data_IF_615423356135
#
_entry.id   IF_615423356135
#
_cell.length_a   1.000
_cell.length_b   1.000
_cell.length_c   1.000
_cell.angle_alpha   90.00
_cell.angle_beta   90.00
_cell.angle_gamma   90.00
#
_symmetry.space_group_name_H-M   'P 1'
#
loop_
_entity.id
_entity.type
_entity.pdbx_description
1 polymer ?
#
# COMPACT_ATOMS: atom_id res chain seq x y z
N UNK A 1 49.38 24.87 11.24
CA UNK A 1 48.41 24.72 9.28
C UNK A 1 47.71 23.17 9.68
N UNK A 2 47.71 22.73 10.70
CA UNK A 2 47.35 21.12 10.56
C UNK A 2 45.45 21.32 11.13
N UNK A 3 45.01 22.42 11.98
CA UNK A 3 43.92 22.34 12.40
C UNK A 3 42.35 23.14 11.44
N UNK A 4 42.60 24.25 10.80
CA UNK A 4 42.17 24.53 9.77
C UNK A 4 41.44 23.20 8.44
N UNK A 5 42.41 22.73 8.36
CA UNK A 5 41.84 21.36 7.20
C UNK A 5 40.87 20.27 8.14
N UNK A 6 41.02 20.11 9.51
CA UNK A 6 40.23 19.21 10.11
C UNK A 6 39.04 19.76 9.98
N UNK A 7 38.55 20.96 10.25
CA UNK A 7 37.43 21.73 10.17
C UNK A 7 36.35 22.02 8.99
N UNK A 8 37.03 22.10 7.91
CA UNK A 8 37.35 22.13 6.79
C UNK A 8 36.41 20.62 6.26
N UNK A 9 37.30 19.77 6.74
CA UNK A 9 36.60 17.96 6.41
C UNK A 9 35.37 17.77 6.89
N UNK A 10 35.28 18.34 8.29
CA UNK A 10 34.20 18.25 9.49
C UNK A 10 32.50 18.73 8.58
N UNK A 11 33.22 20.03 8.23
CA UNK A 11 31.92 20.87 7.61
C UNK A 11 31.71 20.31 6.06
N UNK A 12 32.40 19.47 5.24
CA UNK A 12 32.06 18.72 3.88
C UNK A 12 31.40 17.59 4.11
N UNK A 13 31.26 16.74 5.43
CA UNK A 13 30.86 15.56 6.02
C UNK A 13 29.22 15.82 6.19
N UNK A 14 28.52 17.33 6.45
CA UNK A 14 27.27 17.20 7.00
C UNK A 14 26.11 17.63 5.60
N UNK A 15 26.94 17.47 4.38
CA UNK A 15 25.88 17.59 3.47
C UNK A 15 25.54 16.19 2.95
N UNK A 16 24.59 15.79 3.58
CA UNK A 16 23.63 15.09 3.70
C UNK A 16 22.56 15.51 2.54
N UNK A 17 22.04 14.98 1.75
CA UNK A 17 21.03 15.68 0.81
C UNK A 17 19.57 15.86 1.60
N UNK A 18 19.43 16.50 1.96
CA UNK A 18 17.99 16.22 2.95
C UNK A 18 16.84 16.03 1.81
N UNK A 19 16.45 14.70 1.54
CA UNK A 19 15.37 14.84 0.51
C UNK A 19 14.12 15.01 1.18
N UNK A 20 13.86 16.06 0.25
CA UNK A 20 13.01 16.76 -0.03
C UNK A 20 11.67 16.21 -0.21
N UNK A 21 10.61 15.17 0.73
CA UNK A 21 9.38 15.06 0.18
C UNK A 21 8.37 15.80 0.54
N UNK A 22 8.00 15.93 -0.69
CA UNK A 22 6.88 16.82 -1.49
C UNK A 22 5.26 15.90 -1.09
N UNK A 23 4.40 16.64 -1.01
CA UNK A 23 3.05 16.28 -0.65
C UNK A 23 1.90 15.85 -2.29
N UNK A 24 2.03 15.17 -3.16
CA UNK A 24 0.50 15.32 -3.90
C UNK A 24 -0.75 15.04 -2.75
N UNK A 25 -1.67 15.93 -3.13
CA UNK A 25 -2.91 15.43 -2.67
C UNK A 25 -4.44 16.43 -3.26
N UNK A 26 -5.34 15.66 -3.25
CA UNK A 26 -6.20 16.67 -3.67
C UNK A 26 -7.56 16.07 -3.74
N UNK A 27 -8.43 16.63 -4.85
CA UNK A 27 -9.90 16.03 -4.48
C UNK A 27 -10.37 16.06 -5.94
N UNK A 28 -10.53 15.13 -6.72
CA UNK A 28 -11.30 14.62 -8.02
C UNK A 28 -13.14 14.88 -8.05
N UNK A 29 -13.64 15.52 -9.01
CA UNK A 29 -14.98 16.05 -8.69
C UNK A 29 -15.29 15.59 -10.12
N UNK A 30 -16.73 15.43 -10.32
CA UNK A 30 -17.29 15.28 -12.08
C UNK A 30 -17.33 16.85 -12.21
N UNK A 31 -16.85 16.97 -13.48
CA UNK A 31 -17.14 18.63 -13.74
C UNK A 31 -18.65 19.40 -13.87
N UNK A 32 -19.79 18.18 -13.88
CA UNK A 32 -21.18 19.01 -13.89
C UNK A 32 -21.79 18.69 -13.21
N UNK A 33 -22.16 17.39 -12.31
CA UNK A 33 -22.22 17.36 -10.91
C UNK A 33 -21.85 17.89 -9.66
N UNK A 34 -20.61 17.71 -9.54
CA UNK A 34 -19.63 17.96 -8.48
C UNK A 34 -19.73 17.44 -7.98
N UNK A 35 -20.02 15.68 -8.24
CA UNK A 35 -20.35 14.90 -7.33
C UNK A 35 -18.79 14.12 -7.39
N UNK A 36 -17.93 13.75 -6.05
CA UNK A 36 -16.63 13.06 -5.97
C UNK A 36 -16.86 11.81 -6.86
N UNK A 37 -15.55 11.80 -7.48
CA UNK A 37 -15.14 10.53 -8.27
C UNK A 37 -14.19 9.68 -7.71
N UNK A 38 -14.87 8.71 -7.03
CA UNK A 38 -13.86 7.53 -5.91
C UNK A 38 -13.54 6.82 -7.46
N UNK A 39 -12.32 6.11 -6.55
CA UNK A 39 -11.26 4.97 -7.59
C UNK A 39 -10.83 5.78 -8.69
N UNK A 40 -10.54 7.27 -9.06
CA UNK A 40 -9.67 7.80 -10.11
C UNK A 40 -8.41 7.20 -9.68
N UNK A 41 -7.70 6.93 -11.20
CA UNK A 41 -6.36 6.79 -11.16
C UNK A 41 -5.64 8.39 -11.09
N UNK A 42 -4.73 8.27 -10.16
CA UNK A 42 -4.26 9.88 -9.55
C UNK A 42 -2.54 9.21 -9.71
N UNK A 43 -1.75 9.79 -10.94
CA UNK A 43 -0.38 9.43 -10.73
C UNK A 43 0.70 10.52 -11.45
N UNK A 44 1.71 10.59 -11.33
CA UNK A 44 2.98 10.58 -12.02
C UNK A 44 3.38 10.56 -13.38
N UNK A 45 3.25 11.10 -13.98
CA UNK A 45 3.52 10.25 -15.69
C UNK A 45 5.14 9.83 -15.64
N UNK A 46 4.72 9.04 -16.15
CA UNK A 46 6.11 7.74 -16.67
C UNK A 46 6.72 7.63 -14.96
N UNK A 47 6.11 7.49 -13.85
CA UNK A 47 6.49 7.00 -12.97
C UNK A 47 5.42 5.45 -11.99
N UNK A 48 5.92 4.83 -11.10
CA UNK A 48 5.00 4.61 -10.18
C UNK A 48 4.26 4.71 -9.41
N UNK A 49 4.79 6.32 -9.01
CA UNK A 49 4.26 7.11 -8.06
C UNK A 49 2.75 7.25 -8.25
N UNK A 50 1.88 6.94 -7.52
CA UNK A 50 0.39 7.42 -7.21
C UNK A 50 -0.65 6.90 -6.61
N UNK A 51 -1.60 6.95 -6.90
CA UNK A 51 -2.55 6.33 -5.73
C UNK A 51 -4.15 6.64 -6.35
N UNK A 52 -4.74 5.92 -5.69
CA UNK A 52 -6.48 6.06 -6.67
C UNK A 52 -6.92 7.02 -5.71
N UNK A 53 -8.57 7.73 -5.95
CA UNK A 53 -8.87 8.54 -5.09
C UNK A 53 -10.22 7.92 -4.47
N UNK A 54 -10.32 7.98 -3.20
CA UNK A 54 -11.03 7.13 -2.38
C UNK A 54 -12.23 7.16 -2.52
N UNK A 55 -13.33 7.02 -2.16
CA UNK A 55 -14.87 7.29 -2.30
C UNK A 55 -15.47 8.55 -1.92
N UNK A 56 -14.96 9.68 -2.15
CA UNK A 56 -15.20 10.94 -1.16
C UNK A 56 -14.74 11.48 -2.55
N UNK A 57 -14.18 11.08 -3.39
CA UNK A 57 -13.12 11.28 -4.13
C UNK A 57 -11.31 12.12 -3.96
N UNK A 58 -11.54 11.98 -2.66
CA UNK A 58 -9.97 12.87 -2.24
C UNK A 58 -8.96 11.31 -2.39
N UNK A 59 -7.84 11.96 -2.71
CA UNK A 59 -6.08 11.02 -3.16
C UNK A 59 -5.02 12.27 -2.39
N UNK A 60 -3.89 11.30 -1.40
CA UNK A 60 -2.79 11.10 -1.43
C UNK A 60 -1.84 10.38 -1.37
N UNK A 61 -1.08 11.08 -1.87
CA UNK A 61 0.58 10.23 -1.74
C UNK A 61 2.13 11.17 -1.46
N UNK A 62 3.17 10.65 -1.08
CA UNK A 62 4.04 11.35 -1.41
C UNK A 62 5.20 11.42 -2.17
N UNK A 63 5.82 12.33 -2.78
CA UNK A 63 6.75 12.11 -3.91
C UNK A 63 8.13 12.73 -3.37
N UNK A 64 9.71 12.22 -4.11
CA UNK A 64 10.72 12.97 -4.24
C UNK A 64 10.31 14.13 -5.64
N UNK A 65 9.80 14.31 -6.08
CA UNK A 65 10.05 15.45 -7.14
C UNK A 65 9.58 16.59 -7.10
N UNK A 66 10.00 17.72 -7.19
CA UNK A 66 10.08 18.81 -7.03
C UNK A 66 9.11 19.19 -8.10
N UNK A 67 8.79 18.91 -9.16
CA UNK A 67 8.11 19.13 -9.93
C UNK A 67 7.76 17.53 -11.32
N UNK A 68 6.77 17.74 -12.01
CA UNK A 68 6.19 16.33 -12.38
C UNK A 68 4.72 16.73 -12.75
N UNK A 69 4.00 15.45 -13.86
CA UNK A 69 2.96 16.04 -14.23
C UNK A 69 2.06 15.29 -13.41
N UNK A 70 1.08 15.76 -13.55
CA UNK A 70 0.30 14.69 -12.98
C UNK A 70 -0.86 13.98 -13.86
N UNK A 71 -1.23 12.79 -13.77
CA UNK A 71 -2.25 12.68 -14.90
C UNK A 71 -3.54 12.10 -13.84
N UNK A 72 -4.49 12.08 -14.14
CA UNK A 72 -6.18 11.78 -13.59
C UNK A 72 -6.96 11.01 -14.80
N UNK A 73 -7.27 9.80 -13.92
CA UNK A 73 -8.21 8.99 -15.25
C UNK A 73 -8.79 8.63 -14.79
N UNK A 74 -9.84 8.72 -15.16
CA UNK A 74 -11.63 8.23 -14.78
C UNK A 74 -12.51 7.38 -16.16
N UNK A 75 -12.83 6.22 -16.16
CA UNK A 75 -13.71 5.72 -16.73
C UNK A 75 -14.63 6.54 -17.34
N UNK A 76 -14.70 6.42 -18.30
CA UNK A 76 -16.13 7.58 -19.27
C UNK A 76 -15.81 9.01 -18.85
N UNK A 77 -14.71 9.86 -18.38
CA UNK A 77 -14.06 10.92 -18.29
C UNK A 77 -12.84 11.33 -19.32
N UNK A 78 -12.50 12.89 -19.38
CA UNK A 78 -11.60 13.02 -20.14
C UNK A 78 -10.15 13.51 -19.23
N UNK A 79 -9.29 12.68 -19.41
CA UNK A 79 -7.70 12.17 -18.50
C UNK A 79 -7.50 13.99 -18.21
N UNK A 80 -7.45 14.32 -17.31
CA UNK A 80 -6.64 15.63 -16.57
C UNK A 80 -4.87 15.33 -16.19
N UNK A 81 -3.96 16.21 -17.46
CA UNK A 81 -2.84 16.22 -17.35
C UNK A 81 -2.31 17.45 -17.40
N UNK A 82 -1.40 17.67 -16.08
CA UNK A 82 -1.56 19.04 -15.86
C UNK A 82 0.44 18.91 -14.90
N UNK A 83 1.08 20.01 -15.73
CA UNK A 83 2.62 19.47 -14.68
C UNK A 83 2.03 20.95 -13.63
N UNK A 84 3.03 20.20 -12.17
CA UNK A 84 2.29 20.37 -11.17
C UNK A 84 3.65 20.93 -10.23
N UNK A 85 3.80 21.61 -9.16
CA UNK A 85 5.25 21.57 -7.85
C UNK A 85 4.29 20.99 -6.55
N UNK A 86 4.26 20.07 -6.54
CA UNK A 86 4.32 19.48 -5.28
C UNK A 86 4.81 20.33 -4.27
N UNK A 87 4.07 20.67 -3.15
CA UNK A 87 4.61 21.10 -1.91
C UNK A 87 3.81 20.71 -0.51
N UNK A 88 4.27 20.65 0.57
CA UNK A 88 3.47 20.05 1.80
C UNK A 88 2.43 20.49 2.18
N UNK A 89 2.00 21.48 1.89
CA UNK A 89 0.14 22.40 1.79
C UNK A 89 -0.33 22.72 0.73
N UNK A 90 0.20 21.97 -0.66
CA UNK A 90 -0.65 22.19 -1.71
C UNK A 90 -1.71 21.02 -2.05
N UNK A 91 -2.79 21.58 -2.29
CA UNK A 91 -4.16 20.32 -2.54
C UNK A 91 -5.05 20.80 -3.59
N UNK A 92 -4.95 20.23 -4.88
CA UNK A 92 -5.30 20.09 -6.40
C UNK A 92 -6.92 19.94 -6.29
N UNK A 93 -7.97 21.09 -6.15
CA UNK A 93 -8.79 20.80 -6.91
C UNK A 93 -9.51 20.44 -8.33
N UNK A 94 -9.35 19.28 -8.51
CA UNK A 94 -10.09 18.70 -10.19
C UNK A 94 -10.93 17.99 -10.28
N UNK A 95 -11.68 18.99 -11.47
CA UNK A 95 -12.81 18.83 -12.01
C UNK A 95 -12.88 17.79 -13.35
N UNK A 96 -12.98 16.50 -13.81
CA UNK A 96 -13.23 15.64 -14.31
C UNK A 96 -14.47 15.91 -15.81
N UNK A 97 -13.74 16.48 -17.13
CA UNK A 97 -15.32 16.49 -17.82
C UNK A 97 -16.10 15.27 -18.31
N UNK A 98 -17.16 14.67 -18.16
CA UNK A 98 -17.36 13.36 -18.76
C UNK A 98 -16.63 13.38 -20.23
N UNK A 99 -16.69 12.32 -21.02
CA UNK A 99 -16.11 12.40 -22.18
C UNK A 99 -17.25 12.35 -23.40
N UNK A 100 -17.18 13.65 -23.86
CA UNK A 100 -18.09 13.97 -24.94
C UNK A 100 -17.73 13.04 -26.29
N UNK A 101 -18.30 12.25 -26.36
CA UNK A 101 -18.35 12.16 -28.28
C UNK A 101 -19.05 13.44 -28.78
N UNK A 102 -18.16 13.74 -29.89
CA UNK A 102 -18.33 14.68 -30.96
C UNK A 102 -19.08 14.10 -31.56
N UNK A 103 -20.70 14.04 -31.89
CA UNK A 103 -21.19 13.90 -33.18
C UNK A 103 -22.07 14.76 -33.30
N UNK A 104 -22.16 16.34 -34.15
CA UNK A 104 -22.64 16.89 -34.59
C UNK A 104 -24.13 17.14 -33.91
N UNK A 105 -24.31 18.25 -33.53
CA UNK A 105 -25.85 19.03 -33.14
C UNK A 105 -26.88 18.22 -33.28
N UNK A 106 -26.73 17.16 -32.10
CA UNK A 106 -28.50 16.55 -31.48
C UNK A 106 -27.99 16.44 -29.63
N UNK A 107 -28.60 17.21 -29.11
CA UNK A 107 -28.82 17.11 -27.69
C UNK A 107 -29.03 16.21 -27.22
N UNK A 108 -28.20 15.08 -27.24
CA UNK A 108 -28.66 13.59 -26.72
C UNK A 108 -27.83 13.71 -25.65
N UNK A 109 -28.73 13.21 -24.57
CA UNK A 109 -28.28 12.72 -23.04
C UNK A 109 -26.90 11.22 -23.60
N UNK A 110 -26.25 11.82 -22.90
CA UNK A 110 -24.92 10.84 -23.11
C UNK A 110 -25.45 9.42 -22.99
N UNK A 111 -25.84 8.56 -23.84
CA UNK A 111 -25.95 7.06 -23.43
C UNK A 111 -24.54 6.38 -23.12
N UNK A 112 -24.26 6.13 -21.93
CA UNK A 112 -23.23 5.38 -20.85
C UNK A 112 -23.11 4.19 -21.96
N UNK A 113 -22.01 4.27 -22.80
CA UNK A 113 -21.75 3.28 -23.71
C UNK A 113 -21.92 1.51 -22.83
N UNK A 114 -22.75 0.76 -22.90
CA UNK A 114 -22.89 -0.37 -22.22
C UNK A 114 -21.63 -1.44 -22.66
N UNK A 115 -20.94 -1.40 -21.30
CA UNK A 115 -19.87 -2.06 -21.76
C UNK A 115 -20.02 -3.13 -22.31
N UNK A 116 -18.78 -3.78 -23.42
CA UNK A 116 -19.46 -5.03 -24.10
C UNK A 116 -17.91 -5.58 -23.97
N UNK A 117 -18.20 -7.14 -23.20
CA UNK A 117 -16.61 -8.05 -23.22
C UNK A 117 -16.85 -8.35 -24.39
N UNK A 118 -17.30 -8.83 -25.13
CA UNK A 118 -17.05 -9.18 -26.70
C UNK A 118 -16.03 -8.20 -27.58
N UNK A 119 -15.35 -8.75 -28.02
CA UNK A 119 -14.33 -8.31 -28.98
C UNK A 119 -13.58 -6.32 -28.15
N UNK A 120 -13.47 -6.85 -26.68
CA UNK A 120 -12.90 -6.01 -25.80
C UNK A 120 -11.37 -6.39 -25.78
N UNK A 121 -11.07 -5.97 -26.39
CA UNK A 121 -8.88 -5.64 -26.11
C UNK A 121 -8.66 -5.85 -24.91
N UNK A 122 -9.13 -5.31 -23.62
CA UNK A 122 -8.68 -5.63 -22.52
C UNK A 122 -9.31 -6.93 -21.92
N UNK A 123 -10.44 -7.42 -22.68
CA UNK A 123 -10.54 -8.75 -21.89
C UNK A 123 -9.68 -9.62 -22.68
N UNK A 124 -9.15 -9.41 -24.02
CA UNK A 124 -8.32 -9.90 -24.53
C UNK A 124 -7.08 -10.44 -23.77
N UNK A 125 -6.78 -9.21 -23.28
CA UNK A 125 -5.40 -9.37 -22.89
C UNK A 125 -5.59 -9.61 -21.19
N UNK A 126 -6.57 -9.39 -20.73
CA UNK A 126 -6.55 -10.20 -19.29
C UNK A 126 -6.57 -11.58 -19.56
N UNK A 127 -7.29 -12.07 -20.12
CA UNK A 127 -7.10 -13.62 -21.18
C UNK A 127 -6.04 -14.52 -20.99
N UNK A 128 -4.91 -13.81 -21.65
CA UNK A 128 -3.73 -14.45 -21.64
C UNK A 128 -2.87 -14.12 -20.82
N UNK A 129 -2.92 -12.93 -19.71
CA UNK A 129 -2.51 -12.40 -18.36
C UNK A 129 -2.92 -13.87 -17.50
N UNK A 130 -4.02 -14.19 -17.69
CA UNK A 130 -4.94 -15.61 -16.56
C UNK A 130 -4.13 -16.63 -17.08
N UNK A 131 -4.09 -16.97 -18.80
CA UNK A 131 -3.39 -18.25 -19.53
C UNK A 131 -1.41 -18.05 -18.95
N UNK A 132 -1.20 -17.46 -18.49
CA UNK A 132 0.18 -17.29 -18.51
C UNK A 132 0.66 -16.88 -17.63
N UNK A 133 -0.28 -16.98 -15.98
CA UNK A 133 0.05 -16.48 -15.14
C UNK A 133 0.88 -17.55 -13.76
N UNK A 134 1.17 -19.00 -14.31
CA UNK A 134 1.35 -19.94 -13.30
C UNK A 134 2.73 -20.06 -14.09
N UNK A 135 3.15 -19.95 -15.28
CA UNK A 135 4.26 -20.21 -15.98
C UNK A 135 5.85 -19.43 -15.54
N UNK A 136 5.25 -18.28 -14.73
CA UNK A 136 6.71 -17.29 -13.72
C UNK A 136 5.91 -17.59 -12.14
N UNK A 137 5.27 -18.29 -12.11
CA UNK A 137 4.98 -18.61 -10.47
C UNK A 137 6.39 -19.14 -9.54
N UNK A 138 6.50 -18.46 -8.32
CA UNK A 138 7.78 -18.95 -7.68
C UNK A 138 7.25 -20.12 -7.04
N UNK A 139 6.13 -20.74 -6.85
CA UNK A 139 5.31 -21.89 -6.12
C UNK A 139 5.27 -22.97 -7.19
N UNK A 140 5.96 -22.78 -8.45
CA UNK A 140 6.58 -23.69 -8.92
C UNK A 140 7.99 -24.39 -8.95
N UNK A 141 8.83 -23.47 -8.63
CA UNK A 141 9.99 -24.11 -8.01
C UNK A 141 9.74 -25.06 -7.05
N UNK A 142 10.60 -26.15 -6.73
CA UNK A 142 11.10 -26.94 -5.57
C UNK A 142 11.16 -26.53 -4.72
N UNK A 143 11.68 -25.55 -4.24
CA UNK A 143 11.99 -24.70 -3.41
C UNK A 143 12.75 -23.40 -3.45
N UNK A 144 12.13 -22.16 -2.57
CA UNK A 144 12.68 -20.76 -2.71
C UNK A 144 12.68 -20.52 -1.09
N UNK A 145 13.51 -19.55 -0.69
CA UNK A 145 13.78 -18.75 0.40
C UNK A 145 13.86 -17.10 -0.08
N UNK A 146 13.38 -16.47 1.06
CA UNK A 146 13.79 -14.88 0.57
C UNK A 146 13.70 -14.10 2.10
N UNK A 147 14.43 -13.02 2.01
CA UNK A 147 14.00 -11.83 3.32
C UNK A 147 12.70 -11.29 3.50
N UNK A 148 12.48 -11.10 4.77
CA UNK A 148 11.04 -10.42 4.61
C UNK A 148 11.57 -9.26 5.74
N UNK A 149 11.28 -7.79 5.73
CA UNK A 149 10.87 -7.09 6.52
C UNK A 149 10.09 -6.61 6.60
N UNK A 150 9.31 -6.67 7.64
CA UNK A 150 7.78 -5.91 7.88
C UNK A 150 7.51 -4.98 8.75
N UNK A 151 6.92 -4.55 9.19
CA UNK A 151 6.61 -2.64 9.51
C UNK A 151 5.25 -2.60 9.43
N UNK A 152 4.35 -3.00 10.78
CA UNK A 152 3.17 -2.53 11.01
C UNK A 152 2.82 -1.37 11.89
N UNK A 153 2.54 -0.54 11.00
CA UNK A 153 1.60 0.44 12.09
C UNK A 153 0.40 1.03 12.56
N UNK A 154 0.48 1.55 14.19
CA UNK A 154 -1.12 1.73 14.10
C UNK A 154 -1.55 3.17 14.30
N UNK A 155 -2.50 3.61 13.94
CA UNK A 155 -3.00 4.96 14.39
C UNK A 155 -4.46 5.68 14.79
N UNK A 156 -4.34 6.59 15.57
CA UNK A 156 -5.61 7.28 15.55
C UNK A 156 -6.02 8.02 14.57
N UNK A 157 -7.32 7.48 13.80
CA UNK A 157 -8.25 8.50 12.80
C UNK A 157 -8.45 9.70 13.50
N UNK A 158 -8.45 10.77 12.40
CA UNK A 158 -9.03 12.25 12.26
C UNK A 158 -8.60 12.94 13.66
N UNK A 159 -7.30 12.67 13.88
CA UNK A 159 -6.50 13.63 15.37
C UNK A 159 -6.18 14.98 14.39
N UNK A 160 -7.34 15.49 14.20
CA UNK A 160 -7.36 16.91 13.89
C UNK A 160 -7.11 17.79 15.55
N UNK A 161 -7.77 19.55 14.75
CA UNK A 161 -7.30 19.69 15.72
C UNK A 161 -8.18 20.48 17.32
N UNK A 162 -9.75 19.86 16.54
CA UNK A 162 -10.98 20.01 17.55
C UNK A 162 -10.52 18.62 18.52
N UNK A 163 -10.16 17.52 18.04
CA UNK A 163 -10.05 16.52 18.84
C UNK A 163 -8.22 16.59 20.09
N UNK A 164 -7.58 17.50 19.35
CA UNK A 164 -6.46 17.89 20.07
C UNK A 164 -6.37 18.43 21.20
N UNK A 165 -7.97 19.43 21.05
CA UNK A 165 -8.55 20.46 21.69
C UNK A 165 -8.99 19.75 23.64
N UNK A 166 -9.32 18.31 23.23
CA UNK A 166 -10.31 17.40 24.18
C UNK A 166 -9.17 17.37 25.79
N UNK A 167 -9.97 17.45 26.52
CA UNK A 167 -9.14 18.17 27.70
C UNK A 167 -7.75 16.62 28.01
N UNK A 168 -8.33 15.40 27.37
CA UNK A 168 -7.32 14.31 27.11
C UNK A 168 -6.12 15.11 27.13
N UNK A 169 -6.03 15.34 25.58
CA UNK A 169 -4.98 15.46 24.89
C UNK A 169 -4.43 17.05 24.94
N UNK A 170 -5.05 17.73 25.35
CA UNK A 170 -5.08 19.32 25.97
C UNK A 170 -3.40 19.58 26.51
N UNK A 171 -3.18 18.33 27.44
CA UNK A 171 -1.75 18.23 28.30
C UNK A 171 -0.95 17.89 27.50
N UNK A 172 -0.64 17.13 26.60
CA UNK A 172 0.26 17.04 25.57
C UNK A 172 0.33 17.82 24.21
N UNK A 173 0.65 18.97 24.64
CA UNK A 173 0.35 19.68 23.00
C UNK A 173 1.69 19.23 22.32
N UNK A 174 2.72 19.04 22.86
CA UNK A 174 3.80 18.00 21.94
C UNK A 174 3.54 16.70 20.72
N UNK A 175 1.93 16.47 21.14
CA UNK A 175 1.76 15.30 20.06
C UNK A 175 1.63 16.15 19.04
N UNK A 176 1.28 17.09 18.44
CA UNK A 176 1.18 17.64 16.93
C UNK A 176 2.04 17.44 16.41
N UNK A 177 3.17 17.26 16.88
CA UNK A 177 4.43 17.22 16.07
C UNK A 177 4.70 15.97 15.72
N UNK A 178 4.00 14.88 16.41
CA UNK A 178 3.99 13.48 15.75
C UNK A 178 2.97 12.79 14.99
N UNK A 179 1.88 14.12 14.55
CA UNK A 179 0.87 13.67 13.54
C UNK A 179 1.24 13.71 12.13
N UNK A 180 0.77 12.77 11.33
CA UNK A 180 1.24 12.57 9.99
C UNK A 180 -0.39 12.39 9.23
N UNK A 181 -0.37 12.12 7.82
CA UNK A 181 -1.50 12.11 7.26
C UNK A 181 -1.52 10.76 6.29
N UNK A 182 -2.73 10.62 6.72
CA UNK A 182 -3.51 8.92 6.26
C UNK A 182 -3.18 9.11 4.70
N UNK A 183 -2.51 8.19 4.45
CA UNK A 183 -2.16 7.79 2.30
C UNK A 183 -3.46 7.99 1.68
N UNK A 184 -4.86 7.72 2.22
CA UNK A 184 -5.60 6.67 2.03
C UNK A 184 -6.86 8.50 2.05
N UNK A 185 -6.76 8.73 2.90
CA UNK A 185 -7.83 9.83 3.22
C UNK A 185 -7.91 11.28 3.42
N UNK A 186 -6.20 11.23 3.22
CA UNK A 186 -5.50 12.48 3.82
C UNK A 186 -6.12 13.43 5.17
N UNK A 187 -6.13 12.41 5.65
CA UNK A 187 -6.86 13.05 6.96
C UNK A 187 -5.71 12.96 8.44
N UNK A 188 -5.44 13.39 9.10
CA UNK A 188 -4.94 14.05 10.36
C UNK A 188 -4.50 12.74 11.43
N UNK A 189 -3.41 11.54 11.18
CA UNK A 189 -3.61 10.62 11.73
C UNK A 189 -2.51 10.82 13.01
N UNK A 190 -2.38 10.24 14.19
CA UNK A 190 -1.60 10.08 15.19
C UNK A 190 -1.17 8.61 15.30
N UNK A 191 0.14 8.27 14.82
CA UNK A 191 0.70 6.90 15.03
C UNK A 191 1.12 6.60 16.30
N UNK A 192 0.31 6.05 17.12
CA UNK A 192 0.48 5.19 18.23
C UNK A 192 1.65 3.99 19.09
N UNK A 193 1.52 3.10 17.71
CA UNK A 193 2.38 1.85 18.20
C UNK A 193 2.93 1.62 16.42
N UNK A 194 3.98 0.75 16.63
CA UNK A 194 4.52 0.34 15.70
C UNK A 194 5.31 -1.19 16.00
N UNK A 195 4.98 -2.06 15.15
CA UNK A 195 5.37 -3.53 15.23
C UNK A 195 6.80 -4.07 14.07
N UNK A 196 7.69 -4.28 14.27
CA UNK A 196 8.87 -4.56 13.23
C UNK A 196 9.54 -5.99 13.30
N UNK A 197 9.09 -6.21 11.79
CA UNK A 197 10.12 -7.91 11.93
C UNK A 197 11.01 -8.04 11.23
N UNK A 198 11.76 -8.88 11.36
CA UNK A 198 12.90 -9.27 10.32
C UNK A 198 12.66 -11.09 10.24
N UNK A 199 12.21 -11.56 9.47
CA UNK A 199 12.32 -12.63 9.19
C UNK A 199 13.36 -13.61 7.55
N UNK A 200 13.17 -14.96 7.79
CA UNK A 200 13.30 -15.59 6.21
C UNK A 200 12.35 -16.38 6.42
N UNK A 201 11.57 -16.56 5.37
CA UNK A 201 10.77 -17.24 4.70
C UNK A 201 11.19 -18.46 3.56
N UNK A 202 10.43 -19.42 3.82
CA UNK A 202 10.91 -20.59 3.26
C UNK A 202 10.00 -21.68 2.70
N UNK A 203 9.82 -21.75 1.40
CA UNK A 203 8.96 -22.89 0.74
C UNK A 203 9.84 -23.99 -0.13
N UNK A 204 9.36 -25.36 0.12
CA UNK A 204 9.47 -26.28 -0.35
C UNK A 204 8.14 -26.77 -0.99
N UNK A 205 8.32 -27.53 -2.02
CA UNK A 205 7.27 -27.85 -2.95
C UNK A 205 6.68 -29.23 -2.90
N UNK A 206 7.91 -30.20 -2.74
CA UNK A 206 7.36 -31.60 -1.98
C UNK A 206 7.99 -32.22 -1.11
N UNK A 207 7.88 -32.54 -0.06
CA UNK A 207 6.15 -32.15 0.65
C UNK A 207 6.36 -30.66 0.85
N UNK A 208 5.14 -30.40 0.34
CA UNK A 208 5.07 -28.92 0.30
C UNK A 208 5.08 -28.58 1.65
N UNK A 209 5.40 -27.32 2.30
CA UNK A 209 5.69 -26.95 3.25
C UNK A 209 6.18 -25.43 3.39
N UNK A 210 5.85 -24.41 3.93
CA UNK A 210 6.35 -23.49 4.24
C UNK A 210 6.64 -22.62 5.80
N UNK A 211 7.70 -22.50 5.95
CA UNK A 211 8.26 -22.00 6.74
C UNK A 211 8.73 -20.69 7.07
N UNK A 212 8.63 -20.12 8.48
CA UNK A 212 9.35 -18.33 8.66
C UNK A 212 9.95 -18.82 9.65
N UNK A 213 11.30 -18.35 9.91
CA UNK A 213 12.29 -17.69 10.60
C UNK A 213 12.52 -16.56 10.95
N UNK A 214 12.03 -16.38 12.14
CA UNK A 214 11.77 -14.83 13.01
C UNK A 214 13.38 -14.77 13.19
N UNK A 215 14.04 -13.40 12.37
CA UNK A 215 15.26 -13.10 13.10
C UNK A 215 15.53 -11.92 14.31
N UNK A 216 14.03 -11.07 14.19
CA UNK A 216 14.58 -9.83 15.06
C UNK A 216 12.91 -10.01 15.03
N UNK A 217 12.23 -9.43 16.37
CA UNK A 217 10.91 -8.90 16.20
C UNK A 217 10.78 -7.52 17.34
N UNK A 218 10.50 -6.21 17.25
CA UNK A 218 10.30 -5.21 17.86
C UNK A 218 8.86 -4.92 17.56
N UNK A 219 8.71 -4.06 19.24
CA UNK A 219 7.09 -3.69 19.29
C UNK A 219 7.55 -2.06 20.05
N UNK A 220 7.28 -1.30 19.61
CA UNK A 220 6.90 -0.03 20.27
C UNK A 220 5.30 0.64 20.44
N UNK A 221 5.06 1.31 21.09
CA UNK A 221 3.99 2.26 21.29
C UNK A 221 3.07 1.21 22.50
N UNK A 222 1.68 1.88 22.53
CA UNK A 222 0.96 1.69 23.70
C UNK A 222 0.01 0.04 23.03
N UNK A 223 0.24 -0.86 23.48
CA UNK A 223 -0.57 -2.08 22.77
C UNK A 223 -1.88 -2.33 23.67
N UNK A 224 -2.13 -2.01 25.00
CA UNK A 224 -3.25 -1.72 25.88
C UNK A 224 -4.24 -1.55 24.96
N UNK A 225 -4.49 -0.35 23.94
CA UNK A 225 -5.69 -0.39 22.77
C UNK A 225 -5.59 -1.14 22.01
N UNK A 226 -4.77 -2.01 21.64
CA UNK A 226 -5.26 -3.06 20.54
C UNK A 226 -5.03 -4.68 20.80
N UNK A 227 -5.00 -5.00 22.69
CA UNK A 227 -5.42 -5.74 23.29
C UNK A 227 -6.72 -6.06 23.63
N UNK A 228 -7.80 -5.60 22.75
CA UNK A 228 -9.14 -5.85 22.79
C UNK A 228 -9.06 -7.07 22.45
N UNK A 229 -9.33 -8.26 22.61
CA UNK A 229 -9.77 -9.72 21.96
C UNK A 229 -10.10 -9.48 20.14
N UNK A 230 -11.15 -8.70 20.37
CA UNK A 230 -12.29 -8.79 18.88
C UNK A 230 -10.67 -7.73 17.87
N UNK A 231 -10.13 -6.72 18.22
CA UNK A 231 -9.13 -6.19 17.63
C UNK A 231 -7.92 -6.82 17.02
N UNK A 232 -7.44 -7.59 18.13
CA UNK A 232 -6.13 -8.19 17.75
C UNK A 232 -6.86 -10.01 16.73
N UNK A 233 -7.78 -10.53 16.80
CA UNK A 233 -8.32 -10.93 15.90
C UNK A 233 -8.50 -10.34 14.42
N UNK A 234 -8.87 -9.05 14.45
CA UNK A 234 -9.50 -8.42 13.13
C UNK A 234 -8.55 -7.97 12.03
N UNK A 235 -7.32 -7.20 13.00
CA UNK A 235 -5.82 -7.19 12.66
C UNK A 235 -5.04 -8.46 12.14
N UNK A 236 -5.11 -9.53 12.85
CA UNK A 236 -4.70 -10.56 12.28
C UNK A 236 -4.86 -11.41 10.80
N UNK A 237 -6.63 -10.94 10.53
CA UNK A 237 -6.99 -11.48 9.60
C UNK A 237 -6.99 -10.56 8.34
N UNK A 238 -6.58 -9.06 8.87
CA UNK A 238 -6.54 -8.26 8.03
C UNK A 238 -4.97 -8.23 7.46
N UNK A 239 -4.09 -8.46 7.70
CA UNK A 239 -2.39 -8.31 7.48
C UNK A 239 -2.11 -9.84 7.25
N UNK A 240 -2.52 -10.93 6.58
CA UNK A 240 -2.10 -12.28 6.06
C UNK A 240 -1.53 -11.51 4.67
N UNK A 241 -0.66 -12.36 4.39
CA UNK A 241 0.01 -12.24 2.95
C UNK A 241 -1.01 -12.79 1.96
N UNK A 242 -1.16 -11.78 1.20
CA UNK A 242 -2.29 -11.97 -0.06
C UNK A 242 -0.99 -11.93 -1.26
N UNK A 243 -1.67 -13.32 -2.18
CA UNK A 243 -1.11 -13.67 -3.19
C UNK A 243 -2.34 -13.58 -4.38
N UNK A 244 -2.29 -12.29 -5.32
CA UNK A 244 -3.05 -11.44 -6.28
C UNK A 244 -3.34 -12.31 -7.59
N UNK A 245 -2.65 -13.43 -7.62
CA UNK A 245 -2.72 -14.45 -8.31
C UNK A 245 -3.36 -15.68 -8.16
N UNK A 246 -4.22 -15.88 -6.87
CA UNK A 246 -5.00 -17.21 -5.94
C UNK A 246 -6.12 -16.54 -7.04
N UNK A 247 -6.96 -17.69 -6.73
CA UNK A 247 -8.25 -17.08 -7.25
C UNK A 247 -9.21 -16.59 -6.44
N UNK A 248 -8.72 -17.07 -5.33
CA UNK A 248 -9.92 -15.79 -4.15
C UNK A 248 -8.79 -15.51 -3.26
N UNK A 249 -8.73 -14.21 -2.80
CA UNK A 249 -8.21 -13.70 -1.55
C UNK A 249 -9.05 -13.56 -0.91
N UNK A 250 -8.09 -14.31 0.47
CA UNK A 250 -9.15 -14.18 1.76
C UNK A 250 -8.59 -13.16 3.01
N UNK A 251 -9.65 -11.79 2.95
CA UNK A 251 -9.69 -10.93 3.89
C UNK A 251 -10.97 -11.12 4.42
N UNK A 252 -10.43 -10.12 5.76
CA UNK A 252 -11.81 -9.90 6.95
C UNK A 252 -12.78 -11.13 6.69
N UNK A 253 -12.38 -12.33 6.81
CA UNK A 253 -13.01 -13.86 6.56
C UNK A 253 -13.99 -13.95 5.45
N UNK A 254 -13.98 -13.14 4.37
CA UNK A 254 -14.74 -13.27 3.38
C UNK A 254 -13.62 -13.71 2.31
N UNK A 255 -14.10 -14.23 1.05
CA UNK A 255 -13.29 -14.87 0.31
C UNK A 255 -13.44 -13.78 -1.05
N UNK A 256 -12.97 -12.47 -1.47
CA UNK A 256 -12.74 -11.59 -2.40
C UNK A 256 -12.00 -12.64 -4.21
N UNK A 257 -12.74 -11.90 -4.93
CA UNK A 257 -12.27 -12.87 -6.43
C UNK A 257 -11.36 -11.88 -6.96
N UNK A 258 -10.13 -12.28 -7.03
CA UNK A 258 -9.00 -11.90 -7.74
C UNK A 258 -9.37 -11.48 -8.83
N UNK A 259 -9.08 -10.41 -9.49
CA UNK A 259 -8.80 -10.19 -11.12
C UNK A 259 -8.48 -11.05 -11.83
N UNK A 260 -7.18 -11.32 -11.42
CA UNK A 260 -6.41 -12.94 -12.25
C UNK A 260 -7.10 -13.96 -11.75
N UNK A 261 -8.51 -14.28 -11.79
CA UNK A 261 -8.57 -15.34 -11.37
C UNK A 261 -9.51 -15.95 -12.69
N UNK A 262 -9.59 -17.90 -12.92
CA UNK A 262 -9.76 -18.18 -14.13
C UNK A 262 -11.42 -17.58 -14.21
N UNK A 263 -12.22 -16.87 -13.12
CA UNK A 263 -13.35 -16.48 -13.70
C UNK A 263 -13.61 -14.60 -13.67
N UNK A 264 -12.31 -14.78 -13.78
CA UNK A 264 -12.07 -12.93 -13.46
C UNK A 264 -12.59 -12.48 -14.89
N UNK A 265 -12.58 -12.74 -15.72
CA UNK A 265 -13.21 -12.40 -17.19
C UNK A 265 -15.13 -12.16 -17.17
N UNK A 266 -15.19 -12.77 -15.97
CA UNK A 266 -16.75 -13.34 -16.23
C UNK A 266 -17.57 -12.36 -14.98
N UNK A 267 -16.45 -11.69 -13.86
CA UNK A 267 -16.94 -11.18 -12.88
C UNK A 267 -16.63 -9.32 -12.23
N UNK A 268 -15.09 -9.38 -13.61
CA UNK A 268 -14.91 -8.21 -14.08
C UNK A 268 -15.28 -7.75 -15.09
N UNK A 269 -15.29 -5.95 -15.20
CA UNK A 269 -15.00 -5.25 -15.90
C UNK A 269 -13.63 -5.22 -16.90
N UNK A 270 -13.24 -4.98 -17.44
CA UNK A 270 -11.58 -4.42 -17.66
C UNK A 270 -11.41 -3.14 -18.70
N UNK A 271 -10.73 -2.52 -18.62
CA UNK A 271 -10.51 -1.39 -19.13
C UNK A 271 -8.90 -0.95 -19.54
N UNK A 272 -8.19 -0.80 -20.64
CA UNK A 272 -7.12 -0.67 -21.09
C UNK A 272 -7.12 1.22 -20.69
N UNK A 273 -6.75 1.67 -20.11
CA UNK A 273 -6.41 3.10 -19.61
C UNK A 273 -5.49 3.71 -20.88
N UNK A 274 -4.40 3.13 -20.48
CA UNK A 274 -2.91 4.11 -20.46
C UNK A 274 -1.72 3.20 -21.09
N UNK A 275 -1.20 3.39 -21.80
CA UNK A 275 0.69 2.77 -21.31
C UNK A 275 1.60 3.89 -21.03
N UNK A 276 2.11 3.23 -19.73
CA UNK A 276 3.67 4.63 -19.06
C UNK A 276 4.45 3.68 -18.86
N UNK A 277 5.83 4.13 -18.85
CA UNK A 277 7.51 3.49 -18.22
C UNK A 277 7.19 3.08 -17.07
N UNK A 278 7.39 2.17 -16.89
CA UNK A 278 7.75 1.39 -15.32
C UNK A 278 9.11 0.99 -15.18
N UNK A 279 10.53 1.48 -14.29
CA UNK A 279 11.41 1.11 -14.19
C UNK A 279 12.23 0.72 -15.72
N UNK A 280 11.62 1.34 -16.95
CA UNK A 280 12.34 1.28 -18.53
C UNK A 280 11.64 0.34 -19.10
N UNK A 281 10.78 -0.21 -18.28
CA UNK A 281 9.53 -0.96 -19.15
C UNK A 281 8.18 -0.38 -19.83
N UNK A 282 7.86 -0.61 -21.14
CA UNK A 282 6.27 -0.20 -21.23
C UNK A 282 5.40 -1.38 -20.67
N UNK A 283 4.69 -0.45 -20.19
CA UNK A 283 3.64 -1.54 -19.25
C UNK A 283 1.71 -0.72 -19.77
N UNK A 284 0.92 -1.44 -19.76
CA UNK A 284 -0.52 -0.84 -20.08
C UNK A 284 -1.00 -0.93 -18.34
N UNK A 285 -1.43 0.57 -18.40
CA UNK A 285 -2.98 0.55 -17.08
C UNK A 285 -4.07 -0.15 -17.41
N UNK A 286 -3.97 -1.40 -17.03
CA UNK A 286 -5.64 -1.98 -16.61
C UNK A 286 -5.92 -1.92 -15.67
N UNK A 287 -7.42 -0.86 -15.71
CA UNK A 287 -8.07 -0.87 -14.95
C UNK A 287 -9.41 -2.14 -14.40
N UNK A 288 -9.68 -2.15 -13.26
CA UNK A 288 -10.94 -3.22 -13.25
C UNK A 288 -11.97 -2.64 -12.25
N UNK A 289 -12.58 -3.65 -12.53
CA UNK A 289 -14.28 -3.47 -11.43
C UNK A 289 -14.84 -4.21 -11.56
N UNK A 290 -15.94 -5.23 -10.13
CA UNK A 290 -16.69 -6.42 -10.47
C UNK A 290 -18.28 -5.47 -11.42
N UNK A 291 -18.85 -6.21 -12.28
CA UNK A 291 -19.65 -5.83 -12.70
C UNK A 291 -20.70 -5.46 -11.67
N UNK A 292 -21.20 -6.11 -10.56
CA UNK A 292 -21.83 -6.05 -9.37
C UNK A 292 -20.82 -5.33 -8.11
N UNK A 293 -21.33 -3.62 -7.89
CA UNK A 293 -20.14 -3.45 -6.83
C UNK A 293 -20.48 -3.82 -5.06
N UNK A 294 -21.58 -5.00 -4.99
CA UNK A 294 -21.60 -4.93 -4.03
C UNK A 294 -21.07 -6.43 -3.63
N UNK A 295 -20.53 -6.84 -4.70
CA UNK A 295 -19.84 -8.69 -4.86
C UNK A 295 -18.47 -8.12 -4.46
N UNK A 296 -18.18 -9.62 -3.31
CA UNK A 296 -16.64 -9.58 -2.78
C UNK A 296 -15.48 -9.49 -4.12
N UNK A 297 -15.01 -8.27 -4.07
CA UNK A 297 -14.32 -7.80 -5.81
C UNK A 297 -13.79 -6.68 -5.05
N UNK A 298 -12.25 -6.22 -5.95
CA UNK A 298 -12.02 -5.29 -5.82
C UNK A 298 -12.26 -4.20 -7.52
N UNK A 299 -11.65 -2.98 -6.98
CA UNK A 299 -11.72 -2.27 -7.69
C UNK A 299 -9.87 -1.93 -7.86
N UNK A 300 -9.62 -1.69 -9.09
CA UNK A 300 -8.35 -1.24 -9.14
C UNK A 300 -7.73 -1.17 -10.36
N UNK A 301 -5.92 -1.25 -10.50
CA UNK A 301 -5.09 -1.29 -11.35
C UNK A 301 -3.88 -2.05 -11.20
N UNK A 302 -3.92 -2.64 -12.59
CA UNK A 302 -3.08 -3.88 -13.18
C UNK A 302 -2.00 -3.23 -14.20
N UNK A 303 -0.48 -3.01 -13.56
CA UNK A 303 0.51 -2.54 -14.52
C UNK A 303 1.19 -3.34 -15.15
N UNK A 304 0.80 -3.83 -16.32
CA UNK A 304 1.44 -5.23 -16.62
C UNK A 304 1.93 -4.76 -18.19
N UNK A 305 3.16 -5.55 -18.34
CA UNK A 305 4.76 -5.48 -19.20
C UNK A 305 3.60 -5.76 -20.62
N UNK A 306 3.99 -4.85 -21.72
CA UNK A 306 3.39 -5.18 -22.89
C UNK A 306 3.77 -5.95 -23.92
N UNK A 307 4.62 -6.99 -23.19
CA UNK A 307 5.77 -8.08 -23.44
C UNK A 307 5.03 -9.33 -23.67
N UNK A 308 5.13 -10.76 -24.37
CA UNK A 308 4.50 -11.64 -24.39
C UNK A 308 4.17 -12.54 -22.93
N UNK A 309 4.91 -12.08 -22.34
CA UNK A 309 4.78 -12.66 -20.34
C UNK A 309 3.60 -11.94 -19.76
N UNK A 310 3.35 -10.81 -20.53
CA UNK A 310 2.19 -10.18 -19.37
C UNK A 310 2.04 -9.78 -17.82
N UNK A 311 3.42 -9.69 -17.64
CA UNK A 311 3.77 -9.55 -16.16
C UNK A 311 3.42 -8.47 -15.51
N UNK A 312 2.98 -8.75 -14.23
CA UNK A 312 2.31 -7.80 -13.33
C UNK A 312 3.90 -6.98 -12.61
N UNK A 313 4.03 -5.59 -12.90
CA UNK A 313 4.90 -4.76 -12.44
C UNK A 313 4.49 -4.24 -11.16
N UNK A 314 3.03 -3.65 -11.28
CA UNK A 314 2.58 -3.12 -9.81
C UNK A 314 0.68 -3.57 -9.62
N UNK A 315 0.59 -3.74 -8.94
CA UNK A 315 -0.98 -3.62 -8.56
C UNK A 315 -1.51 -2.64 -7.65
N UNK A 316 -2.37 -2.24 -7.71
CA UNK A 316 -3.38 -1.62 -6.81
C UNK A 316 -4.96 -1.58 -6.66
N UNK A 317 -5.24 -2.14 -5.61
CA UNK A 317 -6.60 -3.08 -5.05
C UNK A 317 -7.36 -2.01 -4.09
N UNK A 318 -8.45 -1.80 -4.04
CA UNK A 318 -8.97 -1.22 -2.71
C UNK A 318 -10.61 -1.95 -3.35
N UNK A 319 -11.26 -1.69 -2.40
CA UNK A 319 -12.72 -2.29 -2.82
C UNK A 319 -14.14 -1.47 -2.39
N UNK A 320 -15.20 -1.77 -2.88
CA UNK A 320 -16.55 -0.89 -3.01
C UNK A 320 -16.95 -0.01 -1.58
N UNK A 321 -17.14 0.55 -1.57
CA UNK A 321 -18.02 1.05 -0.17
C UNK A 321 -19.64 0.48 -0.13
N UNK A 322 -19.34 -0.15 -0.83
CA UNK A 322 -21.33 -0.87 -1.08
C UNK A 322 -20.54 -2.52 -0.69
N UNK A 323 -19.69 -2.41 -0.20
CA UNK A 323 -19.69 -4.08 0.09
C UNK A 323 -19.74 -3.94 1.72
N UNK A 324 -20.24 -4.15 2.34
CA UNK A 324 -20.16 -4.27 3.62
C UNK A 324 -19.69 -5.28 4.24
N UNK A 325 -18.38 -4.37 5.10
CA UNK A 325 -17.03 -5.40 5.81
C UNK A 325 -17.61 -4.65 7.27
N UNK A 326 -18.11 -5.03 8.10
CA UNK A 326 -18.06 -4.98 9.75
C UNK A 326 -16.85 -4.55 9.89
N UNK A 327 -16.79 -2.99 10.42
CA UNK A 327 -15.57 -2.32 10.95
C UNK A 327 -14.51 -1.64 10.03
N UNK A 328 -14.60 -2.08 8.90
CA UNK A 328 -13.74 -1.78 7.29
C UNK A 328 -14.51 -0.44 6.76
N UNK A 329 -14.00 0.86 6.90
CA UNK A 329 -14.05 1.71 6.16
C UNK A 329 -13.77 1.73 5.21
N UNK A 330 -12.28 1.47 4.94
CA UNK A 330 -11.33 1.47 3.72
C UNK A 330 -9.64 0.34 3.74
N UNK A 331 -9.55 0.00 2.66
CA UNK A 331 -8.44 -0.71 2.37
C UNK A 331 -7.95 -0.15 1.01
N UNK A 332 -6.59 -0.22 1.09
CA UNK A 332 -5.71 -0.16 -0.18
C UNK A 332 -4.19 -1.39 -0.41
N UNK A 333 -4.40 -1.96 -0.71
CA UNK A 333 -3.22 -2.85 -1.13
C UNK A 333 -2.66 -2.28 -2.72
N UNK A 334 -1.41 -2.50 -2.01
CA UNK A 334 -0.23 -1.74 -3.10
C UNK A 334 0.82 -3.20 -3.07
N UNK A 335 0.95 -4.05 -4.11
CA UNK A 335 2.00 -4.31 -4.40
C UNK A 335 3.04 -4.60 -6.04
N UNK A 336 4.15 -4.60 -5.40
CA UNK A 336 5.49 -4.43 -6.40
C UNK A 336 6.02 -5.78 -6.61
N UNK A 337 6.44 -6.06 -8.12
CA UNK A 337 6.64 -7.45 -8.45
C UNK A 337 7.81 -6.87 -9.01
N UNK A 338 9.08 -8.11 -9.22
CA UNK A 338 10.43 -8.23 -9.81
C UNK A 338 10.30 -9.36 -10.48
N UNK A 339 11.12 -9.36 -11.38
CA UNK A 339 11.52 -10.88 -12.07
C UNK A 339 13.06 -11.26 -11.62
N UNK A 340 13.44 -12.47 -11.38
CA UNK A 340 14.39 -13.14 -10.73
C UNK A 340 14.98 -13.27 -12.70
N UNK A 341 16.48 -13.70 -12.58
CA UNK A 341 16.71 -14.21 -14.00
C UNK A 341 16.18 -14.84 -15.23
N UNK A 342 15.80 -15.98 -14.24
CA UNK A 342 14.75 -16.64 -15.41
C UNK A 342 13.39 -16.41 -15.68
N UNK A 343 13.06 -15.35 -15.44
CA UNK A 343 12.06 -14.61 -15.29
C UNK A 343 10.68 -14.75 -14.12
N UNK A 344 11.15 -15.52 -12.78
CA UNK A 344 10.09 -15.78 -11.98
C UNK A 344 9.79 -14.39 -11.50
N UNK A 345 8.51 -14.53 -10.93
CA UNK A 345 7.84 -13.62 -10.49
C UNK A 345 8.13 -13.56 -8.64
N UNK A 346 8.94 -12.44 -8.30
CA UNK A 346 9.11 -12.27 -6.95
C UNK A 346 8.60 -11.17 -6.80
N UNK A 347 7.75 -11.23 -6.11
CA UNK A 347 7.21 -10.15 -4.90
C UNK A 347 8.32 -9.04 -4.11
N UNK A 348 8.03 -7.51 -4.30
CA UNK A 348 9.56 -7.01 -3.88
C UNK A 348 8.57 -5.99 -3.09
N UNK A 349 7.74 -5.66 -2.91
CA UNK A 349 7.32 -4.59 -2.23
C UNK A 349 5.25 -4.84 -1.83
N UNK A 350 5.29 -4.88 -0.35
CA UNK A 350 3.84 -4.97 -0.28
C UNK A 350 3.51 -3.95 0.81
N UNK A 351 2.51 -3.14 0.55
CA UNK A 351 1.79 -1.92 1.18
C UNK A 351 0.12 -2.20 1.37
N UNK A 352 -0.17 -2.81 2.60
CA UNK A 352 -1.93 -2.65 3.32
C UNK A 352 -1.94 -1.84 4.14
N UNK A 353 -3.27 -0.97 3.51
CA UNK A 353 -3.76 -0.12 4.47
C UNK A 353 -4.94 -0.40 4.62
N UNK A 354 -5.75 -0.38 6.14
CA UNK A 354 -6.68 -0.37 6.25
C UNK A 354 -7.03 0.71 7.52
N UNK A 355 -8.32 1.65 7.34
CA UNK A 355 -9.13 2.30 8.09
C UNK A 355 -10.22 1.94 8.92
N UNK A 356 -10.13 1.52 10.06
CA UNK A 356 -11.62 0.74 10.61
C UNK A 356 -11.94 1.74 11.31
N UNK A 357 -13.46 1.53 11.32
CA UNK A 357 -14.41 2.23 11.82
C UNK A 357 -14.75 2.07 13.69
N UNK A 358 -14.49 2.48 14.76
CA UNK A 358 -15.01 1.77 15.89
C UNK A 358 -16.31 2.19 16.12
N UNK A 359 -16.93 3.51 15.41
CA UNK A 359 -17.95 3.98 16.40
C UNK A 359 -18.96 4.86 14.97
N UNK A 360 -20.31 4.60 15.60
CA UNK A 360 -20.71 5.70 14.01
C UNK A 360 -20.39 6.56 14.08
N UNK A 361 -19.27 7.64 15.25
CA UNK A 361 -19.30 8.99 15.54
C UNK A 361 -18.13 9.47 14.81
N UNK A 362 -17.27 8.74 14.57
CA UNK A 362 -15.70 9.23 13.65
C UNK A 362 -14.43 8.81 13.77
N UNK A 363 -14.58 8.19 14.94
CA UNK A 363 -13.51 7.43 15.83
C UNK A 363 -13.45 6.14 15.37
N UNK A 364 -11.83 5.79 14.45
CA UNK A 364 -11.19 4.96 13.92
C UNK A 364 -9.88 4.60 14.20
N UNK A 365 -9.37 3.81 13.85
CA UNK A 365 -7.82 3.43 13.32
C UNK A 365 -7.49 2.98 12.06
N UNK A 366 -6.43 3.76 12.32
CA UNK A 366 -5.71 3.45 10.80
C UNK A 366 -4.49 2.17 11.13
N UNK A 367 -4.62 1.53 9.92
CA UNK A 367 -3.67 0.41 10.66
C UNK A 367 -2.61 0.54 9.39
N UNK A 368 -1.51 -0.09 8.90
CA UNK A 368 -0.79 0.24 7.83
C UNK A 368 0.59 -0.82 7.89
N UNK A 369 0.23 -1.97 7.29
CA UNK A 369 1.62 -2.65 6.78
C UNK A 369 2.51 -2.38 5.77
N UNK A 370 3.55 -2.10 5.72
CA UNK A 370 4.55 -2.75 4.73
C UNK A 370 5.59 -3.25 5.13
N UNK A 371 5.69 -4.68 3.82
CA UNK A 371 6.45 -5.97 3.63
C UNK A 371 7.51 -5.50 2.31
N UNK A 372 8.62 -5.70 2.57
CA UNK A 372 10.12 -5.46 1.83
C UNK A 372 10.56 -7.06 1.45
N UNK A 373 10.64 -7.71 0.64
CA UNK A 373 11.23 -8.75 0.08
C UNK A 373 12.52 -8.86 -0.50
N UNK A 374 13.52 -9.20 0.01
CA UNK A 374 15.14 -9.33 -0.90
C UNK A 374 15.37 -10.96 -0.56
N UNK A 375 16.58 -10.75 -1.28
CA UNK A 375 17.85 -12.21 -0.70
C UNK A 375 16.97 -13.33 -1.47
N UNK A 376 16.09 -13.07 -2.19
CA UNK A 376 15.55 -14.52 -3.21
C UNK A 376 16.64 -15.50 -3.16
N UNK A 377 16.47 -16.71 -3.21
CA UNK A 377 17.44 -18.21 -3.85
C UNK A 377 16.58 -19.27 -4.37
N UNK A 378 16.35 -19.97 -5.01
CA UNK A 378 15.96 -21.71 -5.20
C UNK A 378 17.07 -22.41 -5.12
N UNK A 379 18.35 -22.26 -4.20
CA UNK A 379 18.69 -23.36 -3.91
C UNK A 379 18.53 -23.45 -2.63
N UNK A 380 18.72 -24.78 -1.98
CA UNK A 380 18.39 -24.76 -0.74
C UNK A 380 19.19 -24.77 0.21
N UNK A 381 19.13 -24.15 1.53
CA UNK A 381 20.44 -23.61 2.47
C UNK A 381 20.70 -24.24 3.55
N UNK A 382 21.51 -25.05 4.25
CA UNK A 382 21.54 -25.47 5.54
C UNK A 382 20.62 -24.90 6.78
N UNK A 383 20.23 -23.57 6.45
CA UNK A 383 19.37 -23.41 7.62
C UNK A 383 17.77 -23.22 7.28
N UNK A 384 17.81 -23.69 5.60
CA UNK A 384 16.52 -24.17 5.09
C UNK A 384 16.04 -25.92 5.85
N UNK A 385 17.19 -26.02 5.82
CA UNK A 385 17.24 -27.71 5.65
C UNK A 385 16.72 -27.66 7.50
N UNK A 386 17.44 -27.38 8.31
CA UNK A 386 17.14 -26.84 9.75
C UNK A 386 15.61 -26.34 10.01
N UNK A 387 15.16 -25.32 9.07
CA UNK A 387 13.73 -25.23 9.69
C UNK A 387 12.95 -26.13 8.99
N UNK A 388 13.05 -26.84 7.92
CA UNK A 388 11.88 -27.95 7.63
C UNK A 388 11.89 -29.04 8.49
N UNK A 389 12.78 -29.42 9.43
CA UNK A 389 13.35 -30.38 10.41
C UNK A 389 12.23 -29.73 11.81
N UNK A 390 11.57 -28.55 11.89
CA UNK A 390 10.68 -28.36 13.16
C UNK A 390 9.64 -28.58 12.75
N UNK A 391 8.50 -28.68 13.76
CA UNK A 391 7.12 -29.20 13.49
C UNK A 391 6.53 -27.61 13.24
N UNK A 392 7.23 -26.67 14.12
CA UNK A 392 6.32 -25.33 13.72
C UNK A 392 6.69 -24.50 12.71
N UNK A 393 5.40 -23.92 11.96
CA UNK A 393 5.31 -23.53 10.66
C UNK A 393 6.18 -21.94 11.30
N UNK A 394 6.12 -21.17 12.53
CA UNK A 394 7.06 -19.75 12.66
C UNK A 394 7.61 -20.51 13.55
N UNK A 395 9.32 -19.79 13.35
CA UNK A 395 10.34 -20.39 14.16
C UNK A 395 10.99 -19.27 14.52
N UNK A 396 10.95 -19.07 16.19
CA UNK A 396 11.58 -17.49 16.30
C UNK A 396 12.78 -17.87 17.06
N UNK A 397 13.67 -17.31 17.10
CA UNK A 397 15.57 -17.08 17.48
C UNK A 397 14.82 -16.74 18.81
N UNK A 398 16.31 -17.05 20.03
CA UNK A 398 15.88 -16.82 20.95
C UNK A 398 16.29 -15.37 21.26
N UNK A 399 17.04 -14.48 20.64
CA UNK A 399 17.33 -13.25 20.65
C UNK A 399 16.19 -12.60 19.94
N UNK A 400 15.21 -12.70 19.22
CA UNK A 400 14.33 -12.08 18.22
C UNK A 400 13.32 -11.16 19.24
N UNK A 401 13.46 -11.06 20.24
CA UNK A 401 12.96 -9.72 21.22
C UNK A 401 13.79 -9.30 21.53
N UNK A 402 15.29 -9.56 21.29
CA UNK A 402 15.99 -8.82 22.40
C UNK A 402 17.17 -7.94 21.22
N UNK A 403 17.04 -7.86 20.25
CA UNK A 403 17.70 -7.30 19.31
C UNK A 403 18.20 -5.89 19.36
N UNK A 404 19.50 -5.36 19.39
CA UNK A 404 19.88 -3.91 19.29
C UNK A 404 18.97 -3.08 18.38
N UNK A 405 19.16 -1.93 18.60
CA UNK A 405 18.90 -1.18 17.70
C UNK A 405 19.87 -0.92 16.77
N UNK A 406 20.91 -0.93 16.35
CA UNK A 406 22.18 -1.31 15.58
C UNK A 406 21.47 -2.20 14.48
N UNK A 407 21.11 -3.70 15.11
CA UNK A 407 20.57 -4.63 14.17
C UNK A 407 19.43 -4.26 13.72
N UNK A 408 18.55 -3.51 13.81
CA UNK A 408 17.49 -2.27 13.29
C UNK A 408 17.86 -1.45 12.36
N UNK A 409 18.90 -0.85 12.73
CA UNK A 409 19.38 0.41 11.23
C UNK A 409 19.96 -0.64 10.20
N UNK A 410 20.68 -1.51 10.63
CA UNK A 410 21.09 -2.36 9.62
C UNK A 410 20.32 -2.76 8.51
N UNK A 411 19.29 -3.30 9.07
CA UNK A 411 18.37 -4.02 8.44
C UNK A 411 17.05 -3.32 7.97
N UNK A 412 16.69 -2.38 8.16
CA UNK A 412 15.46 -1.45 7.97
C UNK A 412 15.81 -0.74 6.34
N UNK A 413 14.90 -0.95 5.79
CA UNK A 413 14.68 -0.33 4.11
C UNK A 413 14.67 0.81 4.10
N UNK A 414 15.76 1.48 3.55
CA UNK A 414 15.72 3.52 3.85
C UNK A 414 14.11 4.10 3.24
N UNK A 415 13.62 3.57 1.97
CA UNK A 415 12.42 3.86 1.18
C UNK A 415 11.38 4.07 1.80
N UNK A 416 10.89 3.07 2.99
CA UNK A 416 9.14 2.76 2.78
C UNK A 416 8.88 3.36 4.16
N UNK A 417 9.21 4.15 4.86
CA UNK A 417 8.38 4.43 6.62
C UNK A 417 8.38 5.88 6.59
N UNK A 418 7.41 6.47 7.03
CA UNK A 418 7.46 7.91 7.25
C UNK A 418 8.04 8.09 8.48
N UNK A 419 8.67 9.88 8.01
CA UNK A 419 9.22 10.32 9.70
C UNK A 419 8.57 9.90 10.65
N UNK A 420 6.76 10.12 11.05
CA UNK A 420 6.58 9.96 11.73
C UNK A 420 6.55 8.86 12.60
N UNK A 421 6.41 7.67 11.55
CA UNK A 421 5.98 6.23 11.82
C UNK A 421 7.31 5.78 12.72
N UNK A 422 8.43 6.40 12.39
CA UNK A 422 9.54 5.97 12.87
C UNK A 422 9.73 6.90 14.05
N UNK A 423 8.80 7.55 14.72
CA UNK A 423 9.38 8.68 15.84
C UNK A 423 8.32 7.94 16.93
N UNK A 424 7.69 7.02 16.80
CA UNK A 424 6.35 6.31 17.95
C UNK A 424 7.70 6.12 19.16
N UNK A 425 8.94 5.40 19.27
CA UNK A 425 9.59 5.30 19.90
C UNK A 425 9.77 6.74 21.22
N UNK A 426 10.33 7.91 20.07
CA UNK A 426 10.52 9.21 20.76
C UNK A 426 9.09 9.35 21.19
N UNK A 427 7.60 9.74 20.89
CA UNK A 427 6.98 9.41 21.58
C UNK A 427 6.32 9.10 22.34
N UNK A 428 6.54 7.39 22.55
CA UNK A 428 6.39 7.20 24.16
C UNK A 428 7.14 6.92 25.45
N UNK A 429 8.73 7.75 24.86
CA UNK A 429 9.46 8.09 26.07
C UNK A 429 9.56 9.53 26.47
N UNK A 430 8.61 10.49 25.05
CA UNK A 430 8.41 11.26 26.22
C UNK A 430 6.60 11.98 26.61
N UNK A 431 6.10 11.05 26.38
CA UNK A 431 4.90 10.30 27.26
C UNK A 431 5.12 9.97 28.60
N UNK A 432 6.08 9.02 28.55
CA UNK A 432 6.49 8.80 29.70
C UNK A 432 7.10 9.60 30.55
N UNK A 433 7.75 10.27 30.16
CA UNK A 433 8.54 11.57 30.98
C UNK A 433 6.88 13.00 31.66
N UNK A 434 5.53 12.86 31.09
CA UNK A 434 4.83 13.26 31.67
C UNK A 434 4.37 12.77 32.99
N UNK A 435 4.16 13.21 34.04
CA UNK A 435 3.59 12.87 35.27
C UNK A 435 1.88 12.70 35.19
N UNK A 436 1.47 12.75 34.11
CA UNK A 436 -0.28 12.48 34.10
C UNK A 436 -0.15 11.02 33.60
N UNK A 437 0.99 10.48 33.00
CA UNK A 437 1.22 9.38 32.09
C UNK A 437 0.79 7.92 33.54
N UNK A 438 1.58 8.53 34.71
CA UNK A 438 1.55 7.45 35.59
C UNK A 438 0.05 7.49 36.50
N UNK A 439 -0.39 8.05 35.87
CA UNK A 439 -2.09 7.98 36.79
C UNK A 439 -2.96 7.62 36.02
N UNK A 440 -2.49 6.88 34.90
CA UNK A 440 -3.88 6.55 33.72
C UNK A 440 -3.53 5.20 33.48
N UNK A 441 -2.43 4.42 34.06
CA UNK A 441 -2.15 3.01 33.98
C UNK A 441 -2.46 2.49 35.56
#
# INVERSE_FOLDING_TARGET
>A
MKKGTLTLFLLLAISIPLSAQYVVQGVVTDSLTKEPLPYASVRLKDTTEGTTTGSDGRFYFKTHRSEAVLVISVIGYNDYIRTIRPARNASYKVALAPTEYALGEVVVKPKREHYRKKDNPAVEFVRRMIESRDNYSPYEKDFWQRERYEKTTFALNNFDEEKQKKWLYRKFDFLTEYVDTSAVTGKPILTVSARELLATDYYRKSPRSEKQWVKGRKQAGVDEFLSKQGMQAAINEVFKDVDIYENNISLFTNKFVSPLSRIGTGFYKYYLMDTLQIAGEPCADLAFTPFNSESFGFNGHLYVTLDSTYFVKRAVFNFSKKINLNFVDYMLLEQEFKRAEDGTRLLDHESITVEFKLTEGQDGIFARRVADYSNYTFTPTAEADKAFTKPERIIEETEALSRPETFWAENRPQAAISQQENSVDRLMTQLRSYPVYYWTE
#
